data_IF_426156888675
#
_entry.id   IF_426156888675
#
_cell.length_a   1.000
_cell.length_b   1.000
_cell.length_c   1.000
_cell.angle_alpha   90.00
_cell.angle_beta   90.00
_cell.angle_gamma   90.00
#
_symmetry.space_group_name_H-M   'P 1'
#
loop_
_entity.id
_entity.type
_entity.pdbx_description
1 polymer ?
#
# COMPACT_ATOMS: atom_id res chain seq x y z
N UNK A 1 0.89 16.51 -5.36
CA UNK A 1 0.60 15.14 -5.33
C UNK A 1 2.25 14.92 -5.32
N UNK A 2 1.92 13.96 -4.27
CA UNK A 2 3.84 13.42 -3.82
C UNK A 2 3.99 12.40 -4.81
N UNK A 3 4.55 11.53 -5.75
CA UNK A 3 4.44 10.24 -5.81
C UNK A 3 5.31 9.48 -4.67
N UNK A 4 4.95 7.66 -4.99
CA UNK A 4 5.59 6.95 -3.56
C UNK A 4 6.46 5.78 -4.58
N UNK A 5 7.15 5.29 -4.28
CA UNK A 5 7.77 4.41 -5.02
C UNK A 5 8.35 2.90 -4.00
N UNK A 6 7.46 2.28 -3.90
CA UNK A 6 7.56 0.79 -3.28
C UNK A 6 8.33 -0.34 -3.81
N UNK A 7 8.96 -1.37 -2.84
CA UNK A 7 9.91 -2.67 -3.00
C UNK A 7 9.20 -3.58 -2.76
N UNK A 8 9.12 -4.20 -3.67
CA UNK A 8 8.49 -6.16 -3.75
C UNK A 8 8.97 -6.74 -2.66
N UNK A 9 8.57 -7.79 -1.61
CA UNK A 9 8.80 -8.45 -1.22
C UNK A 9 9.94 -9.28 -1.37
N UNK A 10 9.90 -9.69 -2.84
CA UNK A 10 11.09 -10.29 -3.39
C UNK A 10 12.14 -9.89 -3.99
N UNK A 11 11.96 -8.32 -3.88
CA UNK A 11 12.78 -7.09 -4.18
C UNK A 11 14.35 -7.48 -4.14
N UNK A 12 15.41 -7.82 -4.65
CA UNK A 12 16.62 -7.86 -4.63
C UNK A 12 17.65 -6.32 -3.66
N UNK A 13 17.90 -7.03 -2.54
CA UNK A 13 18.65 -5.91 -1.69
C UNK A 13 19.21 -4.93 -2.74
N UNK A 14 19.53 -5.28 -3.71
CA UNK A 14 20.71 -3.89 -4.75
C UNK A 14 19.87 -3.44 -5.37
N UNK A 15 18.48 -3.73 -5.53
CA UNK A 15 17.29 -2.80 -6.32
C UNK A 15 16.82 -2.44 -5.30
N UNK A 16 16.30 -2.15 -3.97
CA UNK A 16 15.98 -1.63 -2.94
C UNK A 16 16.63 -0.30 -2.82
N UNK A 17 18.51 -0.26 -2.93
CA UNK A 17 19.52 1.22 -3.10
C UNK A 17 18.81 1.95 -3.77
N UNK A 18 18.42 1.12 -5.48
CA UNK A 18 18.25 1.99 -6.80
C UNK A 18 17.06 2.65 -6.59
N UNK A 19 16.18 1.66 -5.93
CA UNK A 19 14.65 2.51 -6.04
C UNK A 19 14.83 3.60 -4.65
N UNK A 20 15.62 3.53 -3.79
CA UNK A 20 15.58 4.74 -2.73
C UNK A 20 16.38 5.62 -3.56
N UNK A 21 17.12 5.97 -4.37
CA UNK A 21 18.18 6.72 -4.87
C UNK A 21 17.26 7.39 -6.44
N UNK A 22 16.30 6.81 -6.51
CA UNK A 22 15.21 7.21 -7.64
C UNK A 22 13.91 7.91 -7.20
N UNK A 23 13.81 7.29 -5.55
CA UNK A 23 12.73 8.39 -4.87
C UNK A 23 13.92 9.85 -4.63
N UNK A 24 14.81 9.54 -4.35
CA UNK A 24 15.60 10.87 -4.15
C UNK A 24 15.60 11.84 -4.91
N UNK A 25 15.94 11.25 -6.12
CA UNK A 25 16.18 12.35 -7.30
C UNK A 25 15.28 12.85 -8.10
N UNK A 26 13.80 11.71 -7.97
CA UNK A 26 12.54 12.43 -8.46
C UNK A 26 11.88 13.19 -7.38
N UNK A 27 11.97 12.94 -5.92
CA UNK A 27 11.43 14.17 -5.16
C UNK A 27 10.04 13.25 -4.58
N UNK A 28 10.31 11.74 -4.81
CA UNK A 28 9.10 10.62 -4.27
C UNK A 28 9.50 10.22 -2.81
N UNK A 29 8.16 9.52 -2.37
CA UNK A 29 8.38 9.12 -0.73
C UNK A 29 8.71 7.49 -1.48
N UNK A 30 9.84 6.86 -0.78
CA UNK A 30 10.44 5.66 -0.56
C UNK A 30 9.47 4.97 0.56
N UNK A 31 9.10 3.56 0.60
CA UNK A 31 8.87 2.99 1.77
C UNK A 31 9.25 1.55 1.25
N UNK A 32 9.66 0.78 2.03
CA UNK A 32 10.27 -0.67 2.06
C UNK A 32 9.54 -1.82 1.54
N UNK A 33 8.26 -1.17 2.09
CA UNK A 33 7.27 -2.69 1.85
C UNK A 33 6.07 -1.67 2.15
N UNK A 34 4.88 -2.27 1.00
CA UNK A 34 3.59 -1.67 0.49
C UNK A 34 2.88 -2.05 1.86
N UNK A 35 2.23 -0.98 2.75
CA UNK A 35 1.84 -1.14 4.22
C UNK A 35 0.42 -2.08 3.79
N UNK A 36 0.46 -3.44 4.01
CA UNK A 36 -0.39 -4.82 3.80
C UNK A 36 -1.70 -3.39 4.27
N UNK A 37 -2.30 -3.65 3.63
CA UNK A 37 -3.75 -2.81 3.55
C UNK A 37 -4.40 -3.61 4.95
N UNK A 38 -4.44 -3.04 6.45
CA UNK A 38 -5.32 -3.96 6.97
C UNK A 38 -6.63 -3.92 6.76
N UNK A 39 -7.56 -4.61 5.86
CA UNK A 39 -8.63 -4.55 5.67
C UNK A 39 -9.20 -4.42 6.73
N UNK A 40 -10.00 -2.86 6.44
CA UNK A 40 -11.20 -2.86 7.84
C UNK A 40 -11.88 -3.79 6.93
N UNK A 41 -11.61 -4.79 8.12
CA UNK A 41 -13.06 -5.93 7.72
C UNK A 41 -14.27 -5.18 7.66
N UNK A 42 -14.98 -5.52 6.27
CA UNK A 42 -16.31 -5.05 6.07
C UNK A 42 -17.01 -5.27 7.47
N UNK A 43 -17.46 -4.82 8.05
CA UNK A 43 -18.27 -5.17 9.26
C UNK A 43 -19.29 -5.97 8.53
N UNK A 44 -19.17 -7.61 9.44
CA UNK A 44 -19.99 -8.13 9.46
C UNK A 44 -20.94 -7.73 9.29
N UNK A 45 -21.85 -7.61 7.93
CA UNK A 45 -23.62 -7.36 7.45
C UNK A 45 -23.92 -8.91 8.31
N UNK A 46 -25.00 -8.51 9.75
CA UNK A 46 -25.57 -9.54 10.40
C UNK A 46 -26.21 -9.88 9.57
N UNK A 47 -26.49 -11.09 9.59
CA UNK A 47 -28.10 -11.56 9.06
C UNK A 47 -29.37 -11.03 8.96
N UNK A 48 -29.03 -9.73 10.16
CA UNK A 48 -29.90 -8.84 10.68
C UNK A 48 -30.26 -7.63 10.55
N UNK A 49 -29.43 -6.94 9.26
CA UNK A 49 -29.30 -5.55 8.38
C UNK A 49 -30.65 -5.12 7.48
N UNK A 50 -31.15 -6.02 8.05
CA UNK A 50 -32.49 -5.37 7.58
C UNK A 50 -32.85 -4.83 5.76
N UNK A 51 -32.50 -5.46 4.88
CA UNK A 51 -32.69 -4.89 3.78
C UNK A 51 -33.30 -3.88 3.04
N UNK A 52 -32.29 -2.89 3.10
CA UNK A 52 -32.65 -1.21 2.98
C UNK A 52 -33.32 -1.41 1.66
N UNK A 53 -34.68 -0.94 1.60
CA UNK A 53 -35.62 -1.40 0.71
C UNK A 53 -35.65 0.17 0.56
N UNK A 54 -35.50 0.52 -1.01
CA UNK A 54 -35.35 1.63 -1.77
C UNK A 54 -35.80 3.17 -0.90
#
# INVERSE_FOLDING_TARGET
MSASLHALPACEPERIFELRRAARESGAQFTRHKPRAVATKPTPIGPNDGGRAA
#
